data_IF_285953752935
#
_entry.id   IF_285953752935
#
_cell.length_a   1.000
_cell.length_b   1.000
_cell.length_c   1.000
_cell.angle_alpha   90.00
_cell.angle_beta   90.00
_cell.angle_gamma   90.00
#
_symmetry.space_group_name_H-M   'P 1'
#
loop_
_entity.id
_entity.type
_entity.pdbx_description
1 polymer ?
#
# COMPACT_ATOMS: atom_id res chain seq x y z
N UNK A 1 -23.37 -2.04 7.93
CA UNK A 1 -22.54 -2.73 7.90
C UNK A 1 -21.63 -2.45 6.65
N UNK A 2 -20.35 -1.33 7.19
CA UNK A 2 -19.08 -1.08 6.31
C UNK A 2 -18.25 -2.56 5.90
N UNK A 3 -18.62 -3.10 4.84
CA UNK A 3 -17.98 -3.99 4.20
C UNK A 3 -16.92 -4.01 3.80
N UNK A 4 -15.85 -2.38 3.54
CA UNK A 4 -15.14 -2.06 2.64
C UNK A 4 -13.94 -1.24 3.35
N UNK A 5 -14.03 -1.58 4.80
CA UNK A 5 -12.86 -1.56 5.90
C UNK A 5 -11.97 -2.16 5.37
N UNK A 6 -10.66 -1.19 5.45
CA UNK A 6 -9.23 -1.48 4.86
C UNK A 6 -8.81 -2.92 6.21
N UNK A 7 -8.59 -4.12 5.87
CA UNK A 7 -8.03 -4.96 6.71
C UNK A 7 -6.60 -5.00 7.16
N UNK A 8 -5.43 -4.37 5.92
CA UNK A 8 -4.26 -4.49 6.19
C UNK A 8 -3.76 -3.07 7.48
N UNK A 9 -4.48 -1.71 7.52
CA UNK A 9 -4.75 -1.29 8.50
C UNK A 9 -6.04 -1.09 9.66
N UNK A 10 -6.42 -2.18 9.70
CA UNK A 10 -7.66 -1.73 10.44
C UNK A 10 -8.81 -0.48 10.36
N UNK A 11 -8.47 -0.35 8.65
CA UNK A 11 -9.27 1.08 8.97
C UNK A 11 -8.99 2.65 9.42
N UNK A 12 -7.91 2.11 9.74
CA UNK A 12 -7.05 3.82 10.44
C UNK A 12 -6.19 4.55 9.12
N UNK A 13 -6.13 3.70 7.73
CA UNK A 13 -5.09 4.37 6.58
C UNK A 13 -3.63 4.24 7.15
N UNK A 14 -3.58 3.70 8.17
CA UNK A 14 -1.95 3.80 8.51
C UNK A 14 -1.24 2.38 9.04
N UNK A 15 -0.14 2.01 8.87
CA UNK A 15 0.67 1.19 9.16
C UNK A 15 1.83 1.38 10.38
N UNK A 16 1.48 0.60 11.50
CA UNK A 16 3.38 0.87 11.94
C UNK A 16 4.57 -0.20 12.27
N UNK A 17 5.12 -0.24 12.15
CA UNK A 17 6.55 -1.21 12.16
C UNK A 17 6.72 -1.09 13.99
N UNK A 18 7.21 -2.36 14.46
CA UNK A 18 7.85 -2.97 15.48
C UNK A 18 8.85 -1.87 16.39
N UNK A 19 9.26 -0.95 15.70
CA UNK A 19 9.94 0.02 16.20
C UNK A 19 9.62 1.34 16.38
N UNK A 20 7.92 1.22 16.03
CA UNK A 20 6.71 2.61 16.37
C UNK A 20 6.84 3.42 14.83
N UNK A 21 8.02 3.53 13.89
CA UNK A 21 7.67 4.79 13.17
C UNK A 21 6.14 4.23 11.92
N UNK A 22 5.12 4.85 11.63
CA UNK A 22 4.26 4.74 11.02
C UNK A 22 4.15 5.56 9.42
N UNK A 23 3.14 4.46 8.58
CA UNK A 23 3.17 4.81 7.17
C UNK A 23 1.90 4.59 6.52
N UNK A 24 2.00 5.34 5.42
CA UNK A 24 0.82 5.34 4.80
C UNK A 24 0.73 4.14 4.33
N UNK A 25 -0.63 3.07 4.95
CA UNK A 25 -1.18 1.85 4.22
C UNK A 25 -1.22 1.92 2.74
N UNK A 26 0.03 0.67 2.20
CA UNK A 26 -0.01 0.52 0.93
C UNK A 26 -1.46 -0.21 0.37
N UNK A 27 -1.75 -0.85 0.86
CA UNK A 27 -3.10 -1.77 0.68
C UNK A 27 -4.33 -0.57 0.06
N UNK A 28 -5.15 0.69 1.05
CA UNK A 28 -5.38 1.11 0.81
C UNK A 28 -5.48 2.89 0.84
N UNK A 29 -4.30 2.87 0.31
CA UNK A 29 -3.37 4.01 -0.17
C UNK A 29 -3.84 5.16 1.12
N UNK A 30 -3.81 4.71 2.08
CA UNK A 30 -4.31 5.67 3.10
C UNK A 30 -5.43 6.50 3.64
N UNK A 31 -6.02 5.88 2.82
CA UNK A 31 -7.87 6.01 3.28
C UNK A 31 -8.32 5.62 4.10
N UNK A 32 -8.13 3.88 4.63
CA UNK A 32 -8.63 3.18 5.51
C UNK A 32 -9.68 2.19 4.84
N UNK A 33 -10.41 2.85 3.50
CA UNK A 33 -10.95 1.61 2.74
C UNK A 33 -10.37 0.63 1.84
N UNK A 34 -10.64 -0.32 1.28
CA UNK A 34 -10.60 -0.74 0.45
C UNK A 34 -11.69 -0.97 -0.82
N UNK A 35 -10.94 -0.05 -1.61
CA UNK A 35 -12.04 -0.04 -2.83
C UNK A 35 -12.07 -0.95 -4.42
N UNK A 36 -12.19 -1.06 -4.82
CA UNK A 36 -12.06 -1.67 -6.38
C UNK A 36 -10.47 -0.83 -7.31
N UNK A 37 -11.05 0.28 -6.87
CA UNK A 37 -9.81 1.54 -7.65
C UNK A 37 -8.36 0.73 -6.73
N UNK A 38 -8.28 0.15 -5.51
CA UNK A 38 -6.99 -0.16 -4.73
C UNK A 38 -6.77 -1.48 -5.49
N UNK A 39 -7.58 -1.90 -6.16
CA UNK A 39 -7.17 -3.53 -6.90
C UNK A 39 -6.35 -3.04 -7.68
N UNK A 40 -6.63 -2.38 -8.76
CA UNK A 40 -6.04 -2.04 -9.99
C UNK A 40 -4.52 -0.86 -9.78
N UNK A 41 -4.28 -1.01 -8.29
CA UNK A 41 -2.71 -0.69 -8.19
C UNK A 41 -1.37 -1.86 -8.68
N UNK A 42 -1.68 -2.00 -9.94
CA UNK A 42 -0.83 -3.29 -10.25
C UNK A 42 0.63 -3.13 -9.87
N UNK A 43 1.38 -4.24 -9.89
CA UNK A 43 2.97 -3.58 -9.57
C UNK A 43 3.56 -3.24 -10.97
N UNK A 44 3.70 -1.81 -10.25
CA UNK A 44 4.78 -1.50 -12.10
C UNK A 44 5.73 -1.93 -12.27
N UNK A 45 6.17 -2.73 -13.17
CA UNK A 45 7.08 -3.33 -13.64
C UNK A 45 8.33 -1.72 -14.21
N UNK A 46 9.49 -1.77 -13.35
CA UNK A 46 10.35 -0.76 -12.91
C UNK A 46 11.40 -1.28 -13.82
N UNK A 47 12.19 -0.90 -15.18
CA UNK A 47 13.26 -0.83 -15.50
C UNK A 47 14.40 -1.11 -14.75
N UNK A 48 15.28 -2.11 -15.17
CA UNK A 48 16.50 -2.27 -13.76
C UNK A 48 17.50 -2.83 -14.69
N UNK A 49 18.88 -2.29 -14.57
CA UNK A 49 19.88 -2.92 -15.67
C UNK A 49 20.54 -4.05 -14.91
N UNK A 50 21.80 -4.55 -15.67
CA UNK A 50 22.35 -5.97 -15.41
C UNK A 50 22.72 -6.04 -13.92
N UNK A 51 23.50 -4.82 -13.00
CA UNK A 51 23.31 -4.99 -11.71
C UNK A 51 22.23 -4.61 -10.64
N UNK A 52 21.26 -4.64 -11.49
CA UNK A 52 19.51 -4.09 -10.87
C UNK A 52 19.76 -3.06 -9.78
N UNK A 53 20.09 -2.13 -10.60
CA UNK A 53 19.63 -0.53 -10.50
C UNK A 53 18.54 -0.57 -10.81
N UNK A 54 17.73 0.89 -10.64
CA UNK A 54 16.56 1.53 -11.23
C UNK A 54 17.09 2.04 -12.25
N UNK A 55 16.62 2.06 -13.59
CA UNK A 55 16.90 3.00 -14.08
C UNK A 55 15.75 4.22 -14.42
N UNK A 56 15.59 5.45 -14.18
CA UNK A 56 14.85 6.62 -14.48
C UNK A 56 14.56 7.14 -15.96
#
# INVERSE_FOLDING_TARGET
>A
MQRNKCRACDGTGMLADDEGWQYKCSVCNGDGIYAASDAKVGARIMEVDENNRLLD
#
